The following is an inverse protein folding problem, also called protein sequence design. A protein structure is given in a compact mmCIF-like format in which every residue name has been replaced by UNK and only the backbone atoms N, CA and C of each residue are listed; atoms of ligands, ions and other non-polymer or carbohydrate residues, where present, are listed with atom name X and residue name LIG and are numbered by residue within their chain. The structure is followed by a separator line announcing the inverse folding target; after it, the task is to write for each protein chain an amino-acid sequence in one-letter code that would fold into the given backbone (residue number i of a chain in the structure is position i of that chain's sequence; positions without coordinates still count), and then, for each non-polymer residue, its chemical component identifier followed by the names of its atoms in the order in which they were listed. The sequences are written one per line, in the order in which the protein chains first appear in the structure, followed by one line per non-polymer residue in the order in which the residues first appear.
data_IF_405048745076
#
_entry.id   IF_405048745076
#
_cell.length_a   1.000
_cell.length_b   1.000
_cell.length_c   1.000
_cell.angle_alpha   90.00
_cell.angle_beta   90.00
_cell.angle_gamma   90.00
#
_symmetry.space_group_name_H-M   'P 1'
#
loop_
_entity.id
_entity.type
_entity.pdbx_description
1 polymer ?
#
# COMPACT_ATOMS: atom_id res chain seq x y z
N UNK A 1 -32.87 23.08 9.37
CA UNK A 1 -32.35 24.38 8.22
C UNK A 1 -32.44 23.55 6.85
N UNK A 2 -33.08 23.86 6.09
CA UNK A 2 -33.42 23.43 4.63
C UNK A 2 -31.94 24.13 3.50
N UNK A 3 -30.63 23.31 3.77
CA UNK A 3 -29.93 23.76 2.04
C UNK A 3 -30.37 23.64 0.99
N UNK A 4 -30.66 24.66 0.54
CA UNK A 4 -30.92 24.57 -0.94
C UNK A 4 -29.80 24.16 -1.73
N UNK A 5 -30.27 22.62 -2.89
CA UNK A 5 -28.93 22.78 -3.75
C UNK A 5 -28.93 23.32 -4.33
N UNK A 6 -28.07 24.34 -4.94
CA UNK A 6 -28.32 24.92 -6.40
C UNK A 6 -27.59 23.88 -7.89
N UNK A 7 -28.82 23.39 -8.65
CA UNK A 7 -28.98 23.12 -9.63
C UNK A 7 -27.82 23.85 -10.56
N UNK A 8 -26.53 23.18 -11.21
CA UNK A 8 -26.13 23.60 -12.19
C UNK A 8 -26.34 23.65 -13.46
N UNK A 9 -27.06 24.48 -14.13
CA UNK A 9 -27.94 24.39 -15.58
C UNK A 9 -26.66 24.56 -16.41
N UNK A 10 -26.59 23.63 -17.01
CA UNK A 10 -25.78 23.39 -18.81
C UNK A 10 -26.97 24.43 -19.26
N UNK A 11 -27.12 25.78 -20.47
CA UNK A 11 -27.65 26.38 -21.05
C UNK A 11 -27.08 26.34 -22.65
N UNK A 12 -27.65 25.29 -22.89
CA UNK A 12 -27.22 24.91 -24.96
C UNK A 12 -28.32 26.21 -25.30
N UNK A 13 -28.07 27.43 -25.87
CA UNK A 13 -28.67 28.27 -26.39
C UNK A 13 -29.11 27.89 -27.60
N UNK A 14 -30.94 27.77 -27.67
CA UNK A 14 -31.30 27.98 -29.09
C UNK A 14 -32.95 28.19 -28.68
N UNK A 15 -33.01 29.57 -29.49
CA UNK A 15 -34.17 30.66 -28.53
C UNK A 15 -35.55 29.56 -29.66
N UNK A 16 -36.58 28.53 -29.13
CA UNK A 16 -38.03 28.75 -29.36
C UNK A 16 -38.26 28.62 -28.25
N UNK A 17 -39.65 29.54 -28.23
CA UNK A 17 -40.35 29.66 -26.77
C UNK A 17 -41.34 28.46 -26.93
N UNK A 18 -40.53 26.99 -25.89
CA UNK A 18 -41.62 26.37 -25.45
C UNK A 18 -41.13 25.92 -23.82
N UNK A 19 -42.19 25.97 -23.03
CA UNK A 19 -42.03 25.75 -21.50
C UNK A 19 -40.40 24.87 -21.55
N UNK A 20 -39.77 25.66 -21.18
CA UNK A 20 -38.57 24.73 -21.23
C UNK A 20 -38.58 23.78 -19.58
N UNK A 21 -39.01 22.89 -19.70
CA UNK A 21 -39.33 21.77 -18.42
C UNK A 21 -37.95 21.34 -18.47
N UNK A 22 -36.96 22.16 -17.45
CA UNK A 22 -36.17 21.46 -16.89
C UNK A 22 -36.38 20.19 -16.40
N UNK A 23 -35.93 19.30 -17.53
CA UNK A 23 -35.53 17.80 -16.89
C UNK A 23 -34.70 17.50 -15.89
N UNK A 24 -34.41 17.81 -14.59
CA UNK A 24 -33.46 17.31 -13.62
C UNK A 24 -32.90 15.84 -14.03
N UNK A 25 -31.50 15.67 -13.19
CA UNK A 25 -31.11 14.37 -13.06
C UNK A 25 -31.93 12.99 -12.34
N UNK A 26 -32.54 13.59 -11.37
CA UNK A 26 -34.04 13.09 -10.96
C UNK A 26 -35.12 12.64 -11.63
N UNK A 27 -35.15 13.37 -12.91
CA UNK A 27 -36.46 12.37 -13.64
C UNK A 27 -35.65 11.56 -14.50
N UNK A 28 -34.58 11.16 -14.62
CA UNK A 28 -34.06 9.87 -15.16
C UNK A 28 -34.66 8.89 -14.54
N UNK A 29 -34.93 7.56 -15.11
CA UNK A 29 -35.48 6.24 -14.21
C UNK A 29 -34.09 5.61 -13.88
N UNK A 30 -34.73 5.00 -12.77
CA UNK A 30 -33.53 4.65 -12.05
C UNK A 30 -32.44 3.52 -12.57
N UNK A 31 -33.22 2.49 -13.01
CA UNK A 31 -32.25 1.74 -14.43
C UNK A 31 -31.17 2.57 -15.16
N UNK A 32 -31.91 3.18 -15.46
CA UNK A 32 -30.45 3.97 -16.60
C UNK A 32 -29.87 4.88 -16.05
N UNK A 33 -30.31 5.51 -14.56
CA UNK A 33 -28.93 6.16 -13.65
C UNK A 33 -27.90 5.18 -13.11
N UNK A 34 -28.83 3.72 -13.40
CA UNK A 34 -27.67 2.87 -12.64
C UNK A 34 -26.84 2.16 -13.34
N UNK A 35 -26.99 2.28 -15.00
CA UNK A 35 -26.45 1.94 -15.88
C UNK A 35 -24.79 3.22 -16.04
N UNK A 36 -25.56 4.61 -15.74
CA UNK A 36 -24.72 5.65 -16.23
C UNK A 36 -23.51 5.52 -14.94
N UNK A 37 -24.11 5.14 -13.28
CA UNK A 37 -22.82 4.98 -12.39
C UNK A 37 -22.23 3.46 -12.28
N UNK A 38 -22.62 3.06 -13.16
CA UNK A 38 -21.55 1.87 -13.14
C UNK A 38 -20.41 1.55 -14.52
N UNK A 39 -20.79 2.93 -14.77
CA UNK A 39 -19.43 3.03 -15.78
C UNK A 39 -18.63 4.58 -15.00
N UNK A 40 -18.88 4.36 -13.75
CA UNK A 40 -17.91 5.12 -13.37
C UNK A 40 -16.65 4.71 -12.37
N UNK A 41 -15.73 4.02 -13.26
CA UNK A 41 -14.60 3.83 -12.72
C UNK A 41 -13.97 4.42 -11.28
N UNK A 42 -14.19 5.23 -11.01
CA UNK A 42 -13.59 5.60 -9.77
C UNK A 42 -14.58 5.67 -8.58
N UNK A 43 -14.10 4.79 -7.44
CA UNK A 43 -14.67 4.76 -6.42
C UNK A 43 -15.18 6.02 -5.07
N UNK A 44 -14.06 6.92 -5.35
CA UNK A 44 -14.35 7.92 -4.79
C UNK A 44 -15.30 9.06 -5.66
N UNK A 45 -15.41 9.19 -6.71
CA UNK A 45 -16.43 9.98 -7.48
C UNK A 45 -17.93 9.18 -6.68
N UNK A 46 -17.70 7.80 -7.24
CA UNK A 46 -18.97 6.88 -6.67
C UNK A 46 -19.29 7.34 -5.56
N UNK A 47 -18.56 7.52 -4.37
CA UNK A 47 -18.98 7.96 -3.10
C UNK A 47 -19.39 9.30 -2.79
N UNK A 48 -18.70 10.04 -3.44
CA UNK A 48 -18.94 11.66 -3.40
C UNK A 48 -20.78 11.78 -4.14
N UNK A 49 -20.90 11.22 -5.03
CA UNK A 49 -22.41 11.49 -6.16
C UNK A 49 -23.35 11.06 -5.02
N UNK A 50 -23.26 9.87 -4.30
CA UNK A 50 -24.71 9.03 -2.96
C UNK A 50 -24.49 10.69 -1.93
N UNK A 51 -23.82 11.24 -2.18
CA UNK A 51 -23.95 12.32 -0.88
C UNK A 51 -24.56 13.12 -1.51
N UNK A 52 -25.15 13.41 -2.88
CA UNK A 52 -25.55 14.60 -3.28
C UNK A 52 -27.21 14.37 -3.22
N UNK A 53 -27.97 13.33 -3.65
CA UNK A 53 -29.16 12.88 -3.17
C UNK A 53 -29.65 11.71 -2.93
N UNK A 54 -30.88 11.29 -2.34
CA UNK A 54 -30.91 10.05 -1.60
C UNK A 54 -31.61 8.99 -3.02
N UNK A 55 -31.97 9.39 -4.46
CA UNK A 55 -31.64 8.62 -5.24
C UNK A 55 -29.93 7.88 -5.48
N UNK A 56 -29.55 9.12 -5.58
CA UNK A 56 -27.90 8.74 -6.28
C UNK A 56 -27.59 7.73 -4.57
N UNK A 57 -27.83 8.26 -3.36
CA UNK A 57 -27.34 7.35 -2.16
C UNK A 57 -27.58 5.52 -2.71
N UNK A 58 -28.81 5.43 -2.58
CA UNK A 58 -29.22 4.09 -3.19
C UNK A 58 -28.86 3.28 -4.06
N UNK A 59 -28.42 4.03 -5.04
CA UNK A 59 -27.32 3.96 -5.91
C UNK A 59 -26.10 3.33 -5.74
N UNK A 60 -25.79 4.37 -4.93
CA UNK A 60 -24.46 4.05 -4.30
C UNK A 60 -24.41 3.27 -3.67
N UNK A 61 -25.11 2.87 -3.30
CA UNK A 61 -24.97 1.58 -2.03
C UNK A 61 -25.18 0.30 -2.69
N UNK A 62 -25.16 -0.03 -4.07
CA UNK A 62 -25.44 -1.14 -4.95
C UNK A 62 -24.45 -2.07 -4.28
N UNK A 63 -24.53 -2.81 -4.01
CA UNK A 63 -23.24 -3.95 -3.49
C UNK A 63 -22.57 -4.34 -4.37
N UNK A 64 -23.27 -4.61 -5.81
CA UNK A 64 -22.68 -5.43 -7.00
C UNK A 64 -21.89 -4.21 -7.74
N UNK A 65 -22.27 -3.03 -8.02
CA UNK A 65 -21.52 -1.58 -8.40
C UNK A 65 -20.14 -2.14 -7.42
N UNK A 66 -20.07 -1.84 -6.05
CA UNK A 66 -19.11 -1.98 -5.37
C UNK A 66 -18.23 -3.09 -5.76
N UNK A 67 -18.69 -4.32 -5.91
CA UNK A 67 -18.25 -5.51 -6.00
C UNK A 67 -17.36 -5.54 -7.11
N UNK A 68 -18.03 -5.35 -8.82
CA UNK A 68 -17.31 -4.99 -9.74
C UNK A 68 -16.54 -3.67 -10.48
N UNK A 69 -16.33 -3.18 -9.17
CA UNK A 69 -15.13 -1.94 -9.09
C UNK A 69 -14.39 -2.29 -8.05
N UNK A 70 -14.12 -3.36 -7.71
CA UNK A 70 -13.44 -3.43 -6.61
C UNK A 70 -12.36 -4.67 -7.23
N UNK A 71 -13.68 -5.52 -8.04
CA UNK A 71 -13.10 -6.19 -8.89
C UNK A 71 -11.92 -5.86 -10.34
N UNK A 72 -11.69 -4.80 -10.64
CA UNK A 72 -11.82 -3.89 -11.79
C UNK A 72 -10.67 -3.58 -11.50
N UNK A 73 -10.64 -2.67 -10.19
CA UNK A 73 -8.81 -2.13 -9.32
C UNK A 73 -8.30 -3.46 -9.04
N UNK A 74 -8.97 -4.22 -8.07
CA UNK A 74 -7.63 -5.49 -7.91
C UNK A 74 -8.26 -7.02 -8.55
N UNK A 75 -8.11 -7.44 -9.48
CA UNK A 75 -7.83 -8.39 -9.98
C UNK A 75 -8.22 -9.68 -8.91
N UNK A 76 -6.72 -9.70 -8.01
CA UNK A 76 -6.64 -11.10 -7.20
C UNK A 76 -7.84 -11.24 -6.17
N UNK A 77 -8.38 -10.22 -6.16
CA UNK A 77 -9.61 -10.55 -5.27
C UNK A 77 -10.72 -11.89 -5.91
N UNK A 78 -11.32 -11.88 -6.75
CA UNK A 78 -11.51 -12.93 -7.39
C UNK A 78 -11.48 -14.28 -6.68
N UNK A 79 -9.91 -14.37 -6.69
CA UNK A 79 -9.39 -15.50 -6.01
C UNK A 79 -9.45 -15.29 -4.56
N UNK A 80 -9.95 -15.01 -3.56
CA UNK A 80 -9.88 -14.36 -1.93
C UNK A 80 -10.80 -15.30 -1.39
N UNK A 81 -11.30 -16.46 -1.16
CA UNK A 81 -11.76 -17.28 -0.95
C UNK A 81 -12.81 -16.31 0.23
N UNK A 82 -14.03 -16.73 0.29
CA UNK A 82 -14.84 -15.98 1.61
C UNK A 82 -15.15 -14.78 1.85
N UNK A 83 -14.62 -13.71 0.60
CA UNK A 83 -14.88 -12.59 0.63
C UNK A 83 -16.74 -11.96 0.36
N UNK A 84 -17.02 -13.12 -0.62
CA UNK A 84 -18.96 -13.01 -0.46
C UNK A 84 -19.39 -14.07 0.30
N UNK A 85 -19.12 -14.48 1.70
CA UNK A 85 -20.00 -14.84 3.09
C UNK A 85 -19.49 -13.95 3.52
N UNK A 86 -18.44 -13.05 3.63
CA UNK A 86 -17.82 -11.93 5.02
C UNK A 86 -19.57 -10.91 4.60
N UNK A 87 -20.14 -11.11 3.90
CA UNK A 87 -21.78 -10.43 4.56
C UNK A 87 -22.51 -10.85 5.42
N UNK A 88 -22.24 -12.10 6.53
CA UNK A 88 -22.64 -12.79 7.10
C UNK A 88 -22.33 -12.89 8.48
N UNK A 89 -21.54 -13.03 8.18
CA UNK A 89 -21.12 -13.10 10.41
C UNK A 89 -19.96 -11.82 11.13
N UNK A 90 -21.37 -10.97 11.86
CA UNK A 90 -20.90 -10.26 12.88
C UNK A 90 -20.01 -9.18 12.07
N UNK A 91 -20.13 -8.41 10.72
CA UNK A 91 -19.16 -7.18 11.10
C UNK A 91 -18.22 -6.55 10.02
N UNK A 92 -18.25 -7.45 8.87
CA UNK A 92 -17.71 -7.15 7.59
C UNK A 92 -18.53 -6.19 6.43
N UNK A 93 -18.04 -5.36 6.32
CA UNK A 93 -18.40 -3.78 5.59
C UNK A 93 -18.62 -4.35 3.84
N UNK A 94 -18.65 -5.95 3.49
CA UNK A 94 -18.31 -6.28 1.89
C UNK A 94 -17.11 -5.03 1.32
N UNK A 95 -17.30 -5.30 -0.05
CA UNK A 95 -16.86 -4.56 -0.95
C UNK A 95 -16.31 -3.19 -1.11
N UNK A 96 -17.72 -2.61 -0.44
CA UNK A 96 -17.53 -1.03 -0.70
C UNK A 96 -16.64 -1.04 0.78
N UNK A 97 -16.74 -1.37 2.26
CA UNK A 97 -15.69 -1.24 3.15
C UNK A 97 -14.40 -1.99 2.39
N UNK A 98 -13.75 -2.42 2.15
CA UNK A 98 -12.82 -3.29 1.22
C UNK A 98 -11.91 -2.16 0.37
N UNK A 99 -13.05 -1.59 -0.14
CA UNK A 99 -12.81 -0.09 -0.75
C UNK A 99 -12.02 0.76 -0.52
N UNK A 100 -13.14 1.06 0.68
CA UNK A 100 -13.09 2.54 1.99
C UNK A 100 -11.75 2.30 2.38
N UNK A 101 -11.51 0.73 2.62
CA UNK A 101 -10.17 0.51 3.10
C UNK A 101 -8.87 0.52 2.82
N UNK A 102 -8.97 0.00 1.57
CA UNK A 102 -8.09 -0.48 0.65
C UNK A 102 -7.04 0.65 -0.31
N UNK A 103 -8.63 1.34 -1.13
CA UNK A 103 -7.69 2.66 -1.59
C UNK A 103 -7.40 3.06 -1.21
N UNK A 104 -7.84 4.21 0.18
CA UNK A 104 -6.46 5.29 0.41
C UNK A 104 -5.31 5.05 1.19
N UNK A 105 -4.14 5.46 1.05
CA UNK A 105 -2.90 4.84 1.75
C UNK A 105 -3.27 5.05 3.14
N UNK A 106 -2.61 4.09 4.10
CA UNK A 106 -2.99 4.56 5.69
C UNK A 106 -2.32 5.90 5.82
N UNK A 107 -3.24 6.29 6.94
CA UNK A 107 -3.09 7.43 7.89
C UNK A 107 -1.53 8.02 8.82
N UNK A 108 -1.13 8.66 9.15
CA UNK A 108 -0.48 8.76 10.35
C UNK A 108 -1.31 8.16 11.29
N UNK A 109 -0.89 6.77 12.26
CA UNK A 109 -1.55 7.05 13.30
C UNK A 109 -0.99 7.95 14.78
N UNK A 110 -1.85 8.91 14.97
CA UNK A 110 -1.92 9.95 15.13
C UNK A 110 -1.50 9.33 16.72
N UNK A 111 -0.29 9.31 17.49
CA UNK A 111 -0.13 9.00 19.01
C UNK A 111 -1.70 8.04 19.63
N UNK A 112 -1.56 7.08 18.95
CA UNK A 112 -2.33 6.03 19.63
C UNK A 112 -1.45 4.77 20.04
N UNK A 113 -1.08 4.97 21.25
CA UNK A 113 -0.88 3.54 22.03
C UNK A 113 -1.54 2.92 21.31
N UNK A 114 -0.85 1.52 20.95
CA UNK A 114 -1.69 0.55 20.21
C UNK A 114 -2.41 0.04 21.87
N UNK A 115 -4.09 0.06 21.43
CA UNK A 115 -4.78 -0.86 22.87
C UNK A 115 -3.87 -2.00 22.56
N UNK A 116 -4.11 -2.25 24.12
CA UNK A 116 -3.19 -3.89 24.34
C UNK A 116 -3.99 -4.59 24.13
N UNK A 117 -5.25 -4.51 23.45
CA UNK A 117 -6.32 -5.77 23.33
C UNK A 117 -6.55 -5.95 21.81
N UNK A 118 -6.07 -5.45 21.02
CA UNK A 118 -6.14 -5.79 19.37
C UNK A 118 -5.05 -6.79 19.34
N UNK A 119 -5.94 -8.18 19.26
CA UNK A 119 -5.69 -9.19 18.70
C UNK A 119 -5.16 -9.36 17.47
N UNK A 120 -3.81 -9.57 17.24
CA UNK A 120 -2.87 -9.88 16.26
C UNK A 120 -3.82 -11.10 14.94
N UNK A 121 -3.66 -10.29 13.86
CA UNK A 121 -4.57 -11.56 12.81
C UNK A 121 -3.63 -12.75 12.86
N UNK A 122 -4.67 -13.64 13.08
CA UNK A 122 -4.18 -15.09 13.30
C UNK A 122 -3.22 -15.67 11.53
N UNK A 123 -4.46 -15.33 10.62
CA UNK A 123 -3.99 -15.55 9.14
C UNK A 123 -4.06 -14.18 8.85
N UNK A 124 -2.97 -14.19 7.63
CA UNK A 124 -3.11 -12.96 6.25
C UNK A 124 -3.42 -12.74 5.08
N UNK A 125 -3.82 -12.14 4.93
CA UNK A 125 -4.19 -12.54 2.79
C UNK A 125 -3.67 -11.54 2.33
N UNK A 126 -2.66 -11.40 1.27
CA UNK A 126 -2.02 -11.08 0.27
C UNK A 126 -2.53 -10.81 -1.29
N UNK A 127 -3.55 -9.49 -1.07
CA UNK A 127 -4.16 -9.70 -2.71
C UNK A 127 -3.30 -8.47 -3.46
N UNK A 128 -2.30 -9.25 -4.64
CA UNK A 128 -0.66 -8.51 -5.16
C UNK A 128 -1.62 -8.55 -6.95
N UNK A 129 -1.40 -7.20 -7.28
CA UNK A 129 -1.91 -6.75 -8.64
C UNK A 129 -1.17 -6.30 -9.03
N UNK A 130 0.14 -6.60 -10.03
CA UNK A 130 0.93 -5.87 -10.42
C UNK A 130 0.46 -5.43 -12.43
N UNK A 131 0.74 -4.34 -12.56
CA UNK A 131 0.03 -3.47 -14.10
C UNK A 131 1.34 -2.71 -14.48
N UNK A 132 1.56 -2.62 -15.95
CA UNK A 132 2.04 -2.07 -16.72
C UNK A 132 1.30 -1.24 -17.66
N UNK A 133 1.13 0.40 -17.29
CA UNK A 133 -0.36 0.73 -17.97
C UNK A 133 -1.36 0.00 -17.66
N UNK A 134 -1.88 -0.01 -18.29
CA UNK A 134 -3.86 -0.91 -18.60
C UNK A 134 -3.35 -1.95 -18.26
N UNK A 135 -2.52 -2.75 -18.74
CA UNK A 135 -2.29 -4.41 -18.78
C UNK A 135 -1.77 -4.54 -17.38
N UNK A 136 -2.39 -5.90 -16.22
CA UNK A 136 -2.32 -6.46 -15.59
C UNK A 136 -1.13 -7.49 -16.25
N UNK A 137 0.01 -7.27 -15.31
CA UNK A 137 1.15 -8.52 -16.01
C UNK A 137 1.07 -9.56 -15.21
N UNK A 138 0.23 -9.70 -13.28
CA UNK A 138 0.26 -10.29 -12.68
C UNK A 138 -1.16 -9.93 -11.78
N UNK A 139 -1.75 -11.18 -11.04
CA UNK A 139 -2.38 -10.40 -10.12
C UNK A 139 -2.72 -12.47 -9.46
N UNK A 140 -2.31 -12.43 -8.31
CA UNK A 140 -1.86 -13.73 -7.11
C UNK A 140 -2.81 -12.88 -5.75
N UNK A 141 -2.85 -14.60 -5.22
CA UNK A 141 -3.30 -14.42 -3.80
C UNK A 141 -2.07 -15.31 -3.28
N UNK A 142 -1.76 -14.69 -2.12
CA UNK A 142 -1.09 -15.44 -1.10
C UNK A 142 -1.38 -15.29 0.31
N UNK A 143 -1.78 -16.67 1.02
CA UNK A 143 -2.74 -16.79 2.36
C UNK A 143 -0.90 -17.06 3.18
N UNK A 144 -1.40 -16.34 4.15
CA UNK A 144 0.36 -16.51 4.97
C UNK A 144 -0.55 -16.82 6.86
N UNK A 145 -0.19 -18.06 7.04
CA UNK A 145 -0.21 -18.34 8.63
C UNK A 145 0.90 -17.74 9.58
N UNK A 146 -0.32 -16.65 9.86
CA UNK A 146 0.68 -15.62 10.86
C UNK A 146 0.21 -15.39 12.57
N UNK A 147 -0.24 -16.84 12.53
CA UNK A 147 -0.21 -17.12 14.32
C UNK A 147 1.29 -18.30 14.68
N UNK A 148 1.90 -18.79 13.51
CA UNK A 148 3.04 -19.61 13.90
C UNK A 148 4.08 -18.73 14.77
N UNK A 149 4.84 -19.31 15.82
CA UNK A 149 6.17 -18.86 16.29
C UNK A 149 7.12 -18.42 15.29
N UNK A 150 7.12 -19.47 14.40
CA UNK A 150 8.17 -18.92 13.29
C UNK A 150 7.90 -17.39 12.37
N UNK A 151 6.79 -17.77 12.03
CA UNK A 151 6.21 -16.69 11.34
C UNK A 151 6.77 -15.15 12.03
N UNK A 152 6.44 -15.30 13.74
CA UNK A 152 6.22 -14.10 14.32
C UNK A 152 7.37 -13.81 15.36
N UNK A 153 8.18 -14.59 15.05
CA UNK A 153 9.77 -14.29 15.07
C UNK A 153 10.92 -14.09 14.35
N UNK A 154 10.63 -14.72 13.02
CA UNK A 154 11.19 -14.24 11.90
C UNK A 154 11.33 -12.93 11.35
N UNK A 155 12.08 -12.50 10.32
CA UNK A 155 12.61 -11.26 9.15
C UNK A 155 10.73 -11.47 8.63
N UNK A 156 10.26 -10.75 8.74
CA UNK A 156 8.73 -10.32 7.71
C UNK A 156 9.05 -10.66 6.14
N UNK A 157 8.90 -11.52 5.70
CA UNK A 157 8.48 -11.53 4.20
C UNK A 157 7.27 -12.10 3.36
N UNK A 158 6.63 -11.81 2.56
CA UNK A 158 5.79 -12.80 1.60
C UNK A 158 6.16 -12.48 0.03
N UNK A 159 6.18 -13.59 -0.33
CA UNK A 159 6.61 -13.72 -1.70
C UNK A 159 5.36 -13.89 -2.51
N UNK A 160 5.02 -13.06 -3.31
CA UNK A 160 3.58 -13.21 -4.22
C UNK A 160 4.35 -13.55 -5.50
N UNK A 161 5.61 -13.94 -6.12
CA UNK A 161 6.08 -14.54 -7.02
C UNK A 161 8.21 -14.90 -7.26
N UNK A 162 8.33 -16.07 -7.26
CA UNK A 162 9.29 -16.66 -6.97
C UNK A 162 9.54 -17.34 -8.35
N UNK A 163 9.91 -16.64 -9.29
CA UNK A 163 10.19 -17.49 -10.53
C UNK A 163 9.28 -18.73 -11.09
N UNK A 164 8.70 -18.37 -12.17
CA UNK A 164 8.43 -18.64 -13.66
C UNK A 164 7.91 -18.18 -14.05
N UNK A 165 9.09 -17.91 -15.42
CA UNK A 165 9.37 -16.57 -16.30
C UNK A 165 8.35 -16.31 -17.09
N UNK A 166 7.51 -15.02 -16.20
CA UNK A 166 6.34 -14.51 -17.04
C UNK A 166 6.88 -13.78 -18.02
N UNK A 167 6.78 -13.99 -19.33
CA UNK A 167 7.39 -12.97 -20.72
C UNK A 167 5.97 -11.87 -20.55
N UNK A 168 6.34 -10.57 -20.11
CA UNK A 168 5.78 -9.76 -20.60
C UNK A 168 5.45 -9.47 -22.29
N UNK A 169 4.02 -8.54 -22.43
CA UNK A 169 3.94 -8.76 -23.99
C UNK A 169 4.49 -7.99 -24.48
N UNK A 170 5.38 -6.40 -23.58
CA UNK A 170 6.28 -5.62 -24.41
C UNK A 170 7.26 -5.50 -23.09
N UNK A 171 8.21 -4.84 -23.44
CA UNK A 171 8.82 -4.18 -22.78
C UNK A 171 8.51 -3.67 -21.66
N UNK A 172 8.78 -4.54 -20.31
CA UNK A 172 8.36 -3.14 -19.41
C UNK A 172 9.39 -2.58 -18.75
N UNK A 173 8.94 -1.07 -18.66
CA UNK A 173 9.40 -0.14 -17.73
C UNK A 173 9.14 -0.24 -16.54
N UNK A 174 10.64 -0.58 -15.79
CA UNK A 174 10.48 -0.55 -13.65
C UNK A 174 9.93 0.79 -13.51
N UNK A 175 9.50 1.74 -13.90
CA UNK A 175 9.38 3.20 -13.11
C UNK A 175 8.07 3.20 -13.73
N UNK A 176 6.99 2.63 -14.75
CA UNK A 176 5.66 3.04 -14.89
C UNK A 176 5.33 1.89 -14.49
N UNK A 177 5.66 0.98 -13.94
CA UNK A 177 4.80 -0.31 -12.81
C UNK A 177 3.91 0.33 -11.94
N UNK A 178 2.86 -0.26 -11.85
CA UNK A 178 2.24 0.18 -10.51
C UNK A 178 1.58 -1.32 -9.80
N UNK A 179 1.52 -0.67 -8.67
CA UNK A 179 1.32 -1.85 -7.87
C UNK A 179 0.26 -1.41 -6.48
N UNK A 180 -0.27 -2.72 -6.55
CA UNK A 180 -1.60 -2.78 -5.54
C UNK A 180 -1.15 -4.33 -4.99
N UNK A 181 -0.61 -3.66 -3.28
CA UNK A 181 -0.70 -5.02 -2.53
C UNK A 181 -1.32 -4.75 -1.05
N UNK A 182 -2.81 -5.84 -1.43
CA UNK A 182 -3.84 -5.36 -0.10
C UNK A 182 -3.52 -6.47 0.51
N UNK A 183 -3.31 -5.83 2.01
CA UNK A 183 -3.54 -6.65 2.89
C UNK A 183 -4.48 -7.21 3.91
N UNK A 184 -5.25 -8.50 3.57
CA UNK A 184 -6.50 -8.27 4.56
C UNK A 184 -6.61 -9.32 5.82
N UNK A 185 -7.11 -8.86 6.85
CA UNK A 185 -7.22 -9.68 7.61
C UNK A 185 -8.77 -10.33 7.97
N UNK A 186 -8.68 -11.75 7.07
CA UNK A 186 -10.02 -12.50 7.06
C UNK A 186 -10.78 -12.50 7.85
N UNK A 187 -10.74 -12.51 9.37
CA UNK A 187 -11.66 -12.67 10.85
C UNK A 187 -12.36 -11.43 11.20
N UNK A 188 -12.06 -9.99 10.76
CA UNK A 188 -12.39 -8.75 11.10
C UNK A 188 -12.75 -8.44 9.56
N UNK A 189 -12.32 -8.59 8.29
CA UNK A 189 -12.83 -8.21 6.86
C UNK A 189 -11.84 -6.75 6.70
N UNK A 190 -11.15 -6.62 7.54
CA UNK A 190 -10.58 -5.26 7.65
C UNK A 190 -9.30 -5.65 6.32
N UNK A 191 -9.18 -4.07 5.51
CA UNK A 191 -8.06 -4.37 4.83
C UNK A 191 -7.11 -2.79 4.23
N UNK A 192 -5.55 -3.54 4.74
CA UNK A 192 -4.92 -2.17 4.03
C UNK A 192 -3.75 -2.35 2.93
N UNK A 193 -3.70 -1.16 2.20
CA UNK A 193 -2.98 -0.90 1.13
C UNK A 193 -1.02 -1.08 2.03
N UNK A 194 -0.49 -2.02 0.89
CA UNK A 194 0.92 -2.57 1.76
C UNK A 194 2.04 -1.81 0.65
N UNK A 195 1.47 -0.94 -0.27
CA UNK A 195 1.99 -0.25 -1.57
C UNK A 195 1.98 0.83 -1.41
N UNK A 196 2.96 1.33 -1.97
CA UNK A 196 2.76 3.10 -2.80
C UNK A 196 2.17 3.68 -3.64
N UNK A 197 1.38 2.54 -4.51
CA UNK A 197 1.08 2.38 -5.81
C UNK A 197 2.04 2.05 -6.99
N UNK A 198 2.68 3.55 -6.72
CA UNK A 198 3.73 3.87 -7.93
C UNK A 198 5.27 3.51 -7.28
N UNK A 199 5.98 3.09 -7.71
CA UNK A 199 7.49 3.05 -7.53
C UNK A 199 7.95 4.29 -6.78
N UNK A 200 8.68 4.49 -5.13
CA UNK A 200 9.55 5.02 -4.57
C UNK A 200 11.00 5.25 -5.42
N UNK A 201 11.76 4.36 -5.65
CA UNK A 201 12.97 4.31 -6.33
C UNK A 201 12.92 3.05 -6.97
N UNK A 202 13.83 3.39 -7.83
CA UNK A 202 14.16 2.10 -9.27
C UNK A 202 16.25 2.15 -9.44
N UNK A 203 16.19 0.63 -8.82
CA UNK A 203 17.46 0.63 -8.37
C UNK A 203 17.89 -0.27 -9.68
N UNK A 204 19.32 0.01 -10.38
CA UNK A 204 19.62 -1.18 -11.39
C UNK A 204 21.15 -1.56 -10.57
N UNK A 205 21.14 -2.79 -10.86
CA UNK A 205 22.14 -3.94 -10.22
C UNK A 205 22.88 -4.54 -11.53
N UNK A 206 23.66 -3.61 -11.55
CA UNK A 206 24.41 -3.82 -12.76
C UNK A 206 25.60 -5.20 -12.86
N UNK A 207 26.00 -6.00 -12.03
CA UNK A 207 26.18 -7.10 -11.82
C UNK A 207 25.32 -8.14 -12.09
N UNK A 208 24.06 -8.15 -11.29
CA UNK A 208 22.90 -9.41 -11.77
C UNK A 208 22.65 -9.27 -12.97
N UNK A 209 22.40 -7.71 -13.41
CA UNK A 209 21.40 -7.32 -14.56
C UNK A 209 20.14 -7.43 -14.29
N UNK A 210 19.72 -6.91 -13.17
CA UNK A 210 18.50 -6.77 -12.93
C UNK A 210 18.33 -5.63 -12.00
N UNK A 211 16.46 -4.87 -13.02
CA UNK A 211 16.29 -3.48 -12.31
C UNK A 211 15.51 -3.62 -11.15
N UNK A 212 15.19 -3.21 -9.77
CA UNK A 212 14.60 -3.29 -9.05
C UNK A 212 13.99 -2.48 -8.53
N UNK A 213 12.16 -2.05 -8.52
CA UNK A 213 11.19 -1.40 -8.36
C UNK A 213 10.80 -1.05 -6.89
N UNK A 214 11.15 -0.10 -5.63
CA UNK A 214 10.64 -0.54 -4.98
C UNK A 214 9.16 -0.10 -4.36
N UNK A 215 8.17 -0.43 -3.70
CA UNK A 215 6.56 0.18 -3.53
C UNK A 215 6.68 0.69 -1.65
N UNK A 216 7.40 1.43 -1.49
CA UNK A 216 7.29 1.21 -0.33
C UNK A 216 6.06 2.00 0.71
N UNK A 217 5.63 1.81 1.73
CA UNK A 217 4.75 2.01 2.79
C UNK A 217 5.16 2.30 3.83
N UNK A 218 4.76 3.86 4.60
CA UNK A 218 5.19 3.80 6.27
C UNK A 218 4.14 3.49 6.88
N UNK A 219 4.10 2.51 8.14
CA UNK A 219 3.62 2.29 9.16
C UNK A 219 3.98 2.87 10.36
N UNK A 220 2.92 2.27 11.28
CA UNK A 220 3.12 2.31 12.70
C UNK A 220 4.04 3.66 13.48
N UNK A 221 3.45 5.17 13.01
CA UNK A 221 4.35 5.86 13.25
C UNK A 221 5.94 6.61 12.90
N UNK A 222 6.14 5.76 11.30
CA UNK A 222 7.47 6.07 11.22
C UNK A 222 8.48 4.99 11.70
N UNK A 223 7.93 3.66 12.28
CA UNK A 223 8.70 3.17 12.88
C UNK A 223 8.55 1.99 11.74
N UNK A 224 8.13 1.46 11.02
CA UNK A 224 7.94 0.19 10.26
C UNK A 224 7.81 0.83 9.01
N UNK A 225 8.59 -0.08 7.46
CA UNK A 225 8.70 0.30 6.52
C UNK A 225 8.10 -1.04 5.53
N UNK A 226 6.70 -0.96 5.14
CA UNK A 226 6.83 -2.02 4.66
C UNK A 226 7.08 -2.00 3.46
N UNK A 227 8.30 -2.77 3.03
CA UNK A 227 8.87 -2.47 0.88
C UNK A 227 8.38 -4.04 0.57
N UNK A 228 7.40 -3.42 -0.89
CA UNK A 228 7.17 -4.34 -1.44
C UNK A 228 8.15 -4.10 -3.12
N UNK A 229 9.08 -5.09 -3.41
CA UNK A 229 10.15 -5.24 -4.33
C UNK A 229 9.17 -5.82 -5.42
N UNK A 230 9.79 -5.31 -6.35
CA UNK A 230 9.49 -6.30 -8.34
C UNK A 230 10.60 -6.05 -8.66
N UNK A 231 11.06 -6.88 -8.90
CA UNK A 231 12.63 -7.14 -9.41
C UNK A 231 12.63 -8.21 -10.76
N UNK A 232 13.03 -7.08 -12.11
CA UNK A 232 12.78 -7.37 -13.30
C UNK A 232 14.23 -7.63 -13.73
N UNK A 233 14.01 -8.69 -14.56
CA UNK A 233 15.38 -9.05 -15.68
C UNK A 233 15.69 -8.28 -16.48
N UNK A 234 16.49 -7.59 -16.99
CA UNK A 234 16.99 -6.67 -17.96
C UNK A 234 17.33 -7.42 -19.16
N UNK A 235 17.61 -8.31 -19.26
CA UNK A 235 18.33 -9.47 -20.61
C UNK A 235 17.07 -9.79 -21.30
N UNK A 236 15.90 -10.33 -20.63
CA UNK A 236 14.99 -10.47 -20.97
C UNK A 236 13.10 -9.86 -20.56
N UNK A 237 13.43 -8.84 -19.98
CA UNK A 237 12.45 -7.95 -20.11
C UNK A 237 11.35 -7.94 -19.07
N UNK A 238 11.23 -9.64 -17.81
CA UNK A 238 10.20 -9.73 -17.72
C UNK A 238 10.39 -9.78 -16.37
N UNK A 239 9.63 -10.15 -15.56
CA UNK A 239 9.43 -9.79 -13.73
C UNK A 239 9.73 -11.56 -13.48
N UNK A 240 10.93 -11.57 -11.96
CA UNK A 240 11.64 -12.63 -11.59
C UNK A 240 11.08 -12.49 -10.53
N UNK A 241 10.58 -11.65 -9.38
CA UNK A 241 10.13 -11.60 -8.14
C UNK A 241 9.29 -10.60 -8.20
N UNK A 242 8.55 -11.25 -6.93
CA UNK A 242 7.49 -9.63 -6.47
C UNK A 242 7.66 -10.10 -5.24
N UNK A 243 8.36 -9.14 -4.31
CA UNK A 243 8.22 -9.79 -2.59
C UNK A 243 8.31 -8.33 -1.97
N UNK A 244 7.51 -8.83 -0.90
CA UNK A 244 6.97 -7.53 0.50
C UNK A 244 8.11 -8.34 1.80
N UNK A 245 8.76 -7.05 1.89
CA UNK A 245 9.46 -7.20 2.83
C UNK A 245 9.45 -6.16 4.48
N UNK A 246 9.48 -6.14 5.57
CA UNK A 246 9.72 -4.88 6.62
C UNK A 246 10.78 -4.49 6.60
N UNK A 247 11.27 -3.37 7.13
CA UNK A 247 12.46 -2.50 7.61
C UNK A 247 11.92 -1.33 8.84
N UNK A 248 12.82 -1.38 9.53
CA UNK A 248 12.64 -0.48 10.63
C UNK A 248 13.69 0.72 10.05
N UNK A 249 13.93 1.76 11.30
CA UNK A 249 14.37 3.00 10.82
C UNK A 249 15.64 2.98 10.52
N UNK A 250 16.45 1.71 10.95
CA UNK A 250 17.93 2.05 10.60
C UNK A 250 18.03 0.40 9.61
N UNK A 251 16.95 -0.03 8.55
CA UNK A 251 17.49 -1.14 7.70
C UNK A 251 17.42 -2.25 8.16
N UNK A 252 17.32 -2.71 9.73
CA UNK A 252 16.95 -3.88 10.00
C UNK A 252 15.83 -4.38 9.76
N UNK A 253 15.45 -5.62 9.68
CA UNK A 253 14.36 -6.51 9.37
C UNK A 253 13.44 -6.41 10.44
N UNK A 254 12.06 -6.39 10.00
CA UNK A 254 11.43 -6.68 11.31
C UNK A 254 10.07 -8.02 11.29
N UNK A 255 10.65 -8.31 12.71
CA UNK A 255 9.77 -9.50 12.97
C UNK A 255 8.19 -9.70 12.62
N UNK A 256 7.80 -10.92 12.27
CA UNK A 256 6.50 -10.68 11.75
C UNK A 256 5.76 -10.57 12.71
N UNK A 257 5.76 -10.66 14.04
CA UNK A 257 5.25 -9.87 15.42
C UNK A 257 4.92 -8.37 15.23
N UNK A 258 6.09 -8.13 14.63
CA UNK A 258 6.48 -6.52 14.92
C UNK A 258 5.27 -5.91 13.83
N UNK A 259 5.72 -6.40 12.37
CA UNK A 259 4.52 -6.22 11.18
C UNK A 259 3.71 -6.43 11.33
N UNK A 260 2.58 -7.60 11.93
CA UNK A 260 1.51 -7.56 12.07
C UNK A 260 0.60 -6.50 13.48
N UNK A 261 1.44 -6.44 14.69
CA UNK A 261 1.02 -4.98 15.60
C UNK A 261 1.40 -3.86 14.68
N UNK A 262 1.91 -3.25 13.73
CA UNK A 262 1.43 -2.04 12.88
C UNK A 262 0.86 -2.12 11.42
N UNK A 263 0.86 -3.79 11.07
CA UNK A 263 -0.79 -3.51 10.36
C UNK A 263 -2.03 -3.66 10.45
N UNK A 264 -2.15 -3.97 12.00
CA UNK A 264 -3.56 -4.15 12.43
C UNK A 264 -3.93 -2.95 13.31
N UNK A 265 -2.83 -1.75 13.51
CA UNK A 265 -2.89 -0.44 13.69
C UNK A 265 -2.88 0.36 12.89
N UNK A 266 -2.60 -0.08 11.48
CA UNK A 266 -3.31 0.85 10.09
C UNK A 266 -4.39 0.02 10.04
N UNK A 267 -5.07 -1.09 10.03
CA UNK A 267 -6.52 -1.32 9.73
C UNK A 267 -7.41 -0.56 10.65
N UNK A 268 -7.19 -0.57 11.93
CA UNK A 268 -7.82 0.61 12.76
C UNK A 268 -8.01 1.62 12.13
N UNK A 269 -6.67 2.61 12.26
CA UNK A 269 -6.64 3.49 11.95
C UNK A 269 -7.30 4.45 10.88
N UNK A 270 -7.67 5.77 11.05
CA UNK A 270 -8.27 6.27 10.29
C UNK A 270 -7.91 6.42 8.84
N UNK A 271 -8.53 6.90 7.58
CA UNK A 271 -7.91 7.03 6.34
C UNK A 271 -8.22 8.36 5.74
N UNK A 272 -6.96 8.90 4.71
CA UNK A 272 -7.57 9.96 4.31
C UNK A 272 -7.42 10.19 2.83
N UNK A 273 -8.88 10.54 2.03
CA UNK A 273 -9.10 9.93 0.71
C UNK A 273 -8.07 11.24 -0.37
N UNK A 274 -8.17 12.35 0.06
CA UNK A 274 -7.80 13.47 -0.98
C UNK A 274 -6.09 13.89 -0.24
N UNK A 275 -5.40 13.72 -1.50
CA UNK A 275 -3.29 13.82 -1.15
C UNK A 275 -2.79 12.49 -0.40
N UNK A 276 -3.83 11.80 -0.54
CA UNK A 276 -2.77 11.23 0.32
C UNK A 276 -1.73 9.66 -0.12
N UNK A 277 -1.79 9.69 -2.11
CA UNK A 277 -0.27 9.84 -2.44
C UNK A 277 0.64 10.52 -1.89
N UNK A 278 0.41 11.54 -2.32
CA UNK A 278 1.25 12.69 -1.99
C UNK A 278 2.04 12.76 -0.13
N UNK A 279 1.03 12.75 0.56
CA UNK A 279 1.09 12.42 2.03
C UNK A 279 1.34 11.71 2.15
N UNK A 280 1.73 10.11 1.53
CA UNK A 280 2.48 8.67 1.79
C UNK A 280 3.91 9.23 1.01
N UNK A 281 4.32 10.08 -0.02
CA UNK A 281 5.52 10.03 -0.68
C UNK A 281 6.09 10.91 0.25
N UNK A 282 5.68 11.76 0.87
CA UNK A 282 6.48 12.62 1.92
C UNK A 282 7.13 12.20 3.47
N UNK A 283 6.12 11.02 3.56
CA UNK A 283 6.69 10.05 4.60
C UNK A 283 7.27 9.22 3.97
N UNK A 284 7.61 8.62 3.23
CA UNK A 284 8.26 8.06 2.64
C UNK A 284 9.70 8.59 2.29
N UNK A 285 9.54 9.86 1.93
CA UNK A 285 10.75 10.97 1.71
C UNK A 285 11.20 10.81 3.30
N UNK A 286 10.54 11.82 4.44
CA UNK A 286 11.06 11.87 5.49
C UNK A 286 11.22 10.69 6.24
N UNK A 287 10.93 9.61 6.11
CA UNK A 287 11.64 8.31 6.58
C UNK A 287 12.96 7.92 5.67
N UNK A 288 13.24 8.16 4.64
CA UNK A 288 14.50 7.87 4.14
C UNK A 288 15.50 8.96 4.47
N UNK A 289 15.17 9.97 4.45
CA UNK A 289 16.25 11.11 5.02
C UNK A 289 16.52 10.66 6.55
N UNK A 290 15.95 10.11 7.18
CA UNK A 290 15.96 9.94 8.62
C UNK A 290 17.01 8.60 8.59
N UNK A 291 16.43 7.64 7.94
CA UNK A 291 17.29 6.44 8.06
C UNK A 291 18.83 6.96 7.33
N UNK A 292 19.21 8.25 5.92
CA UNK A 292 20.09 8.22 5.95
C UNK A 292 21.20 9.05 6.41
N UNK A 293 20.60 10.03 7.62
CA UNK A 293 20.64 10.42 8.64
C UNK A 293 21.49 9.54 9.82
N UNK A 294 20.92 8.26 10.10
CA UNK A 294 21.15 7.62 10.91
C UNK A 294 22.28 6.86 10.52
N UNK A 295 22.28 6.63 9.43
CA UNK A 295 23.72 5.77 8.82
C UNK A 295 24.37 6.65 9.03
N UNK A 296 24.80 7.80 8.66
CA UNK A 296 25.77 8.78 8.83
C UNK A 296 26.36 9.01 10.12
N UNK A 297 25.40 8.79 11.24
CA UNK A 297 25.65 9.14 12.64
C UNK A 297 26.39 8.09 12.83
N UNK A 298 25.79 6.64 12.25
CA UNK A 298 26.59 5.77 12.68
C UNK A 298 27.73 5.11 12.31
N UNK A 299 28.42 5.48 10.81
CA UNK A 299 29.20 5.37 10.19
C UNK A 299 30.55 6.62 11.34
N UNK A 300 30.21 7.58 11.72
CA UNK A 300 31.05 8.54 12.21
C UNK A 300 31.65 8.11 13.84
N UNK A 301 30.33 7.54 14.46
CA UNK A 301 30.44 6.78 15.60
C UNK A 301 31.75 5.68 15.56
N UNK A 302 31.20 4.54 14.50
CA UNK A 302 31.79 3.57 14.49
C UNK A 302 33.51 4.24 13.78
N UNK A 303 33.59 4.97 13.32
CA UNK A 303 35.05 5.44 12.64
C UNK A 303 35.56 6.00 13.90
N UNK A 304 34.91 6.94 14.79
CA UNK A 304 35.72 7.38 16.15
C UNK A 304 36.03 5.75 17.20
N UNK A 305 35.17 4.81 16.83
CA UNK A 305 35.77 4.03 17.89
C UNK A 305 37.51 3.24 17.15
N UNK A 306 37.43 3.38 15.52
CA UNK A 306 38.24 2.62 14.92
C UNK A 306 39.21 3.78 15.02
N UNK A 307 39.42 4.45 15.28
CA UNK A 307 40.73 5.73 15.73
C UNK A 307 40.86 5.42 17.24
N UNK A 308 39.88 5.52 18.00
CA UNK A 308 40.53 4.89 19.53
C UNK A 308 40.74 3.89 20.00
N UNK A 309 40.56 2.83 19.14
CA UNK A 309 41.00 1.04 19.01
C UNK A 309 42.22 1.43 18.69
N UNK A 310 42.51 1.78 17.12
CA UNK A 310 43.66 2.09 16.37
C UNK A 310 44.96 2.93 17.80
N UNK A 311 44.58 3.57 17.87
CA UNK A 311 45.30 4.96 19.02
C UNK A 311 45.79 4.19 20.15
N UNK A 312 44.87 3.17 20.72
CA UNK A 312 45.03 2.32 21.79
C UNK A 312 46.35 1.23 21.32
N UNK A 313 45.93 0.86 20.12
CA UNK A 313 46.64 -0.50 19.81
C UNK A 313 48.31 0.22 19.46
N UNK A 314 48.36 1.28 18.76
CA UNK A 314 49.71 2.32 18.43
C UNK A 314 50.43 1.95 20.01
N UNK A 315 49.81 2.90 20.86
CA UNK A 315 50.52 3.12 21.92
C UNK A 315 50.57 2.17 22.71
N UNK A 316 50.32 1.00 23.25
CA UNK A 316 50.81 -0.33 23.51
C UNK A 316 52.16 -0.53 22.65
N UNK A 317 52.20 -0.81 21.20
CA UNK A 317 52.89 -1.13 20.44
C UNK A 317 54.19 -0.47 20.78
N UNK A 318 54.08 1.30 20.88
CA UNK A 318 55.68 1.79 20.99
C UNK A 318 56.12 1.66 22.57
N UNK A 319 54.83 1.55 23.61
CA UNK A 319 55.35 1.21 24.73
C UNK A 319 56.15 0.10 25.14
N UNK A 320 55.48 -1.24 24.34
CA UNK A 320 56.62 -2.68 24.00
C UNK A 320 58.11 -2.00 23.63
N UNK A 321 58.31 -0.91 22.33
CA UNK A 321 59.36 -0.91 21.51
C UNK A 321 60.53 -0.18 22.55
N UNK A 322 59.72 0.88 23.17
CA UNK A 322 60.60 1.45 24.51
C UNK A 322 60.85 0.71 25.42
N UNK A 323 60.14 -0.41 25.84
CA UNK A 323 60.93 -1.35 27.14
C UNK A 323 61.74 -2.53 26.55
N UNK A 324 62.13 -2.84 25.11
CA UNK A 324 63.08 -3.45 24.27
C UNK A 324 63.99 -2.44 24.26
N UNK A 325 63.94 -1.15 23.81
CA UNK A 325 65.19 -0.36 23.29
C UNK A 325 66.26 0.17 24.91
N UNK A 326 65.42 0.13 25.95
CA UNK A 326 65.65 0.64 27.29
C UNK A 326 66.67 -0.11 28.33
N UNK A 327 66.57 -1.83 27.60
CA UNK A 327 67.08 -2.94 28.13
C UNK A 327 68.55 -2.86 27.47
#
# INVERSE_FOLDING_TARGET
MASVCSAAAVSLDGAVAGATTTTAIEDIPGDVLSLVLRRLDDGASLAALGCACSAFRELAADAETWRGLCLATWPSLRDVDGLDECGGVTGGGGYRALFADAFPLPAEARGLVPSSASLLPARLVSAVDLHHGEVCLMSRVVETDASSEWFLGSPFRVDALVQEGFSAPAPITPAELTLSWILIDPATGRAVNASSRRPVSVDREWLAGETVARFTVVLGGGVVALDAAVTCDDRHGHVREVSLRAEDGDGGGVSGRGVLAAVAAAMEGARHGRGAEAAAWRRYEAFARGRAARKVKKARRDGAVDFFCSGVAAAAFVGVLSTLTLR
#
